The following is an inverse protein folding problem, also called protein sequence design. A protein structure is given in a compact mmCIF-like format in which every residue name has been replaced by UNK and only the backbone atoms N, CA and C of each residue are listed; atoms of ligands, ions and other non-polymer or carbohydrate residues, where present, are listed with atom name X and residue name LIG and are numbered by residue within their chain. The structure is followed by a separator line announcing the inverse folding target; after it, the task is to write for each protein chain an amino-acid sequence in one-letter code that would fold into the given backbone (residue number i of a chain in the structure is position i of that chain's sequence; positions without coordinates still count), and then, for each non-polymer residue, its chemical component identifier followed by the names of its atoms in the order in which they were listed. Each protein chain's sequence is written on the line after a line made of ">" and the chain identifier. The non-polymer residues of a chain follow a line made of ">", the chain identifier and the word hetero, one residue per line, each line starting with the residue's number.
data_IF_033842143002
#
_entry.id   IF_033842143002
#
_cell.length_a   1.000
_cell.length_b   1.000
_cell.length_c   1.000
_cell.angle_alpha   90.00
_cell.angle_beta   90.00
_cell.angle_gamma   90.00
#
_symmetry.space_group_name_H-M   'P 1'
#
loop_
_entity.id
_entity.type
_entity.pdbx_description
1 polymer ?
#
# COMPACT_ATOMS: atom_id res chain seq x y z
N UNK A 1 11.71 -15.35 16.39
CA UNK A 1 11.33 -14.09 16.83
C UNK A 1 10.21 -13.87 16.77
N UNK A 2 9.50 -13.05 17.69
CA UNK A 2 7.71 -12.91 17.94
C UNK A 2 7.74 -11.35 17.39
N UNK A 3 6.75 -11.35 16.03
CA UNK A 3 6.33 -10.45 15.41
C UNK A 3 4.65 -10.40 15.11
N UNK A 4 4.39 -8.96 14.93
CA UNK A 4 3.30 -8.92 14.96
C UNK A 4 2.70 -8.70 13.31
N UNK A 5 1.89 -8.80 13.13
CA UNK A 5 0.99 -9.07 11.26
C UNK A 5 -0.27 -9.33 11.17
N UNK A 6 -1.27 -8.76 10.30
CA UNK A 6 -2.06 -8.94 9.70
C UNK A 6 -2.76 -10.44 9.81
N UNK A 7 -4.42 -10.91 10.64
CA UNK A 7 -4.69 -11.83 10.60
C UNK A 7 -5.32 -12.04 9.21
N UNK A 8 -5.87 -11.39 8.39
CA UNK A 8 -6.19 -11.69 7.15
C UNK A 8 -6.21 -10.64 5.85
N UNK A 9 -6.16 -10.68 4.75
CA UNK A 9 -6.09 -9.54 3.66
C UNK A 9 -7.50 -8.27 4.05
N UNK A 10 -7.35 -7.23 3.85
CA UNK A 10 -8.21 -6.11 3.95
C UNK A 10 -8.22 -5.19 2.71
N UNK A 11 -9.24 -5.51 2.45
CA UNK A 11 -9.47 -3.80 1.32
C UNK A 11 -10.32 -2.93 1.82
N UNK A 12 -10.58 -1.72 1.63
CA UNK A 12 -11.13 -0.20 2.24
C UNK A 12 -11.34 0.61 1.51
N UNK A 13 -12.59 0.72 0.69
CA UNK A 13 -12.54 2.13 0.32
C UNK A 13 -12.76 3.39 0.68
N UNK A 14 -12.74 4.58 0.38
CA UNK A 14 -13.00 5.81 1.23
C UNK A 14 -12.89 6.98 -0.25
N UNK A 15 -13.38 7.38 -0.24
CA UNK A 15 -14.67 8.16 -0.57
C UNK A 15 -13.57 10.14 0.02
N UNK A 16 -12.87 10.90 -0.37
CA UNK A 16 -12.64 12.47 -0.25
C UNK A 16 -12.52 13.18 -1.35
N UNK A 17 -13.42 14.07 -1.17
CA UNK A 17 -13.03 15.29 -2.42
C UNK A 17 -13.31 14.94 -4.07
N UNK A 18 -14.75 14.18 -4.00
CA UNK A 18 -14.78 13.10 -5.39
C UNK A 18 -13.55 12.53 -5.71
N UNK A 19 -12.23 12.05 -4.99
CA UNK A 19 -11.65 11.30 -5.66
C UNK A 19 -11.91 9.79 -4.30
N UNK A 20 -11.51 8.57 -5.07
CA UNK A 20 -11.55 7.51 -4.50
C UNK A 20 -10.31 7.10 -4.36
N UNK A 21 -10.06 6.40 -2.69
CA UNK A 21 -9.32 5.38 -2.40
C UNK A 21 -9.26 4.11 -2.04
N UNK A 22 -8.65 3.46 -2.51
CA UNK A 22 -8.63 1.66 -1.70
C UNK A 22 -7.38 1.56 -1.15
N UNK A 23 -7.57 1.29 -0.04
CA UNK A 23 -6.91 0.87 0.44
C UNK A 23 -6.39 -0.94 0.44
N UNK A 24 -5.62 -1.48 0.16
CA UNK A 24 -5.34 -2.96 -0.03
C UNK A 24 -4.08 -3.24 0.85
N UNK A 25 -4.49 -3.83 1.28
CA UNK A 25 -3.39 -4.94 2.66
C UNK A 25 -3.21 -6.10 2.39
N UNK A 26 -2.11 -6.98 2.15
CA UNK A 26 -1.68 -8.35 2.23
C UNK A 26 -0.80 -8.95 3.01
N UNK A 27 -1.29 -9.83 3.74
CA UNK A 27 0.33 -10.81 4.16
C UNK A 27 1.56 -10.87 3.21
N UNK A 28 2.17 -10.59 3.37
CA UNK A 28 3.66 -11.30 2.77
C UNK A 28 5.00 -11.54 3.28
N UNK A 29 4.94 -12.49 2.93
CA UNK A 29 6.91 -13.45 3.82
C UNK A 29 7.89 -13.26 2.41
N UNK A 30 7.78 -12.52 1.50
CA UNK A 30 9.29 -12.06 0.66
C UNK A 30 8.88 -11.19 -0.58
N UNK A 31 9.69 -11.01 -1.17
CA UNK A 31 10.17 -10.18 -2.21
C UNK A 31 9.37 -10.39 -3.28
N UNK A 32 9.08 -11.94 -3.88
CA UNK A 32 8.31 -12.51 -4.34
C UNK A 32 6.43 -12.12 -4.41
N UNK A 33 6.16 -12.24 -3.04
CA UNK A 33 4.75 -12.14 -2.82
C UNK A 33 4.45 -10.74 -2.63
N UNK A 34 5.35 -9.85 -2.27
CA UNK A 34 4.97 -8.33 -2.49
C UNK A 34 5.02 -8.25 -3.82
N UNK A 35 6.09 -8.45 -5.20
CA UNK A 35 5.57 -8.53 -6.37
C UNK A 35 4.50 -8.89 -7.07
N UNK A 36 3.79 -9.97 -6.59
CA UNK A 36 3.27 -10.49 -7.28
C UNK A 36 1.84 -10.48 -6.52
N UNK A 37 1.64 -9.33 -5.69
CA UNK A 37 0.75 -8.06 -5.23
C UNK A 37 0.38 -7.45 -5.61
N UNK A 38 1.35 -6.77 -6.07
CA UNK A 38 1.87 -5.42 -6.73
C UNK A 38 1.08 -5.60 -8.54
N UNK A 39 1.50 -6.35 -8.57
CA UNK A 39 0.72 -7.12 -10.10
C UNK A 39 -0.55 -7.63 -10.21
N UNK A 40 -1.11 -7.91 -9.24
CA UNK A 40 -2.07 -7.84 -8.95
C UNK A 40 -3.27 -6.78 -8.89
N UNK A 41 -2.92 -5.75 -7.70
CA UNK A 41 -3.22 -4.65 -7.63
C UNK A 41 -3.28 -4.05 -8.69
N UNK A 42 -2.36 -3.98 -9.94
CA UNK A 42 -2.23 -3.18 -11.07
C UNK A 42 -3.07 -3.70 -11.92
N UNK A 43 -3.03 -5.09 -12.11
CA UNK A 43 -4.21 -5.53 -13.04
C UNK A 43 -5.67 -5.45 -12.58
N UNK A 44 -5.76 -5.50 -11.16
CA UNK A 44 -6.88 -4.92 -10.94
C UNK A 44 -8.01 -3.68 -10.95
N UNK A 45 -6.54 -2.66 -10.64
CA UNK A 45 -7.03 -1.19 -11.18
C UNK A 45 -6.61 -0.67 -12.12
N UNK A 46 -6.63 -1.62 -12.97
CA UNK A 46 -5.39 -1.11 -14.39
C UNK A 46 -5.32 0.83 -14.65
N UNK A 47 -6.89 1.16 -14.68
CA UNK A 47 -7.22 2.47 -14.95
C UNK A 47 -6.60 3.22 -13.82
N UNK A 48 -6.60 2.97 -12.39
CA UNK A 48 -5.99 3.95 -11.95
C UNK A 48 -4.98 4.97 -11.87
N UNK A 49 -4.88 6.37 -11.37
CA UNK A 49 -4.04 6.65 -11.64
C UNK A 49 -2.71 6.63 -11.31
N UNK A 50 -2.58 5.91 -9.68
CA UNK A 50 -1.22 5.88 -9.03
C UNK A 50 -2.05 4.75 -8.12
N UNK A 51 -0.93 3.65 -8.08
CA UNK A 51 -0.50 3.08 -6.74
C UNK A 51 0.26 3.05 -6.07
N UNK A 52 0.16 3.83 -5.01
CA UNK A 52 1.59 3.97 -4.02
C UNK A 52 1.21 2.97 -3.32
N UNK A 53 2.60 2.81 -2.50
CA UNK A 53 2.95 1.53 -1.52
C UNK A 53 3.36 1.11 -0.29
N UNK A 54 3.54 0.66 0.34
CA UNK A 54 4.99 0.12 0.88
C UNK A 54 4.84 -1.06 1.90
N UNK A 55 6.11 -1.70 1.90
CA UNK A 55 5.78 -2.91 2.63
C UNK A 55 6.78 -2.89 3.62
N UNK A 56 6.51 -4.07 4.37
CA UNK A 56 7.80 -4.34 5.58
C UNK A 56 8.13 -5.59 6.23
N UNK A 57 9.20 -6.52 5.93
CA UNK A 57 9.30 -7.41 6.02
C UNK A 57 9.96 -8.07 7.47
N UNK A 58 9.78 -8.78 7.82
CA UNK A 58 10.65 -9.48 8.85
C UNK A 58 12.57 -9.97 8.70
N UNK A 59 12.79 -9.96 7.29
CA UNK A 59 14.03 -10.14 7.20
C UNK A 59 14.89 -8.74 7.05
N UNK A 60 14.12 -7.76 7.69
CA UNK A 60 14.86 -6.44 7.15
C UNK A 60 14.65 -5.57 5.83
N UNK A 61 14.03 -6.20 5.58
CA UNK A 61 13.82 -5.55 3.53
C UNK A 61 12.70 -4.91 3.86
N UNK A 62 12.76 -3.26 3.51
CA UNK A 62 11.50 -2.72 3.77
C UNK A 62 11.55 -1.60 2.65
N UNK A 63 10.84 -0.77 2.13
CA UNK A 63 10.29 -0.29 0.89
C UNK A 63 8.99 0.46 0.49
N UNK A 64 9.04 1.83 0.15
CA UNK A 64 7.85 2.68 -0.01
C UNK A 64 7.82 3.45 -1.82
N UNK A 65 7.20 3.12 -2.21
CA UNK A 65 6.78 4.15 -3.40
C UNK A 65 5.74 5.06 -3.60
N UNK A 66 6.00 6.55 -3.84
CA UNK A 66 4.90 7.26 -4.43
C UNK A 66 4.10 6.68 -5.24
N UNK A 67 4.58 5.99 -6.53
CA UNK A 67 3.35 5.78 -7.56
C UNK A 67 3.47 7.25 -8.34
N UNK A 68 4.02 7.95 -8.60
CA UNK A 68 4.03 9.60 -8.87
C UNK A 68 2.99 9.74 -8.74
N UNK A 69 2.80 10.54 -7.63
CA UNK A 69 2.47 11.04 -6.71
C UNK A 69 3.47 11.90 -6.20
N UNK A 70 3.17 13.08 -5.97
CA UNK A 70 4.37 13.77 -5.05
C UNK A 70 5.31 13.42 -4.74
N UNK A 71 6.95 13.76 -4.10
CA UNK A 71 7.57 12.84 -3.68
C UNK A 71 7.17 13.10 -2.26
N UNK A 72 7.09 11.79 -1.48
CA UNK A 72 6.87 11.85 -0.23
C UNK A 72 5.65 12.08 0.16
N UNK A 73 4.35 12.11 -0.71
CA UNK A 73 3.12 12.59 -0.31
C UNK A 73 2.15 11.00 0.39
N UNK A 74 2.61 10.32 -0.66
CA UNK A 74 1.91 8.53 -0.23
C UNK A 74 2.56 7.48 0.24
N UNK A 75 3.82 7.55 -0.19
CA UNK A 75 4.59 6.09 0.23
C UNK A 75 5.29 6.44 1.53
N UNK A 76 5.46 7.55 1.80
CA UNK A 76 5.80 7.66 3.34
C UNK A 76 4.62 7.53 4.52
N UNK A 77 3.67 8.12 4.34
CA UNK A 77 2.22 7.74 4.84
C UNK A 77 2.35 6.69 5.04
N UNK A 78 2.02 6.05 4.14
CA UNK A 78 1.99 4.35 4.38
C UNK A 78 2.56 3.70 4.90
N UNK A 79 4.07 3.79 4.65
CA UNK A 79 5.07 2.99 5.48
C UNK A 79 5.25 3.28 7.16
N UNK A 80 5.18 4.59 7.38
CA UNK A 80 4.76 5.62 8.64
C UNK A 80 3.55 4.66 9.12
N UNK A 81 2.32 4.47 8.64
CA UNK A 81 1.16 3.35 9.67
C UNK A 81 1.51 2.04 9.69
N UNK A 82 2.78 1.30 8.87
CA UNK A 82 3.34 0.12 8.59
C UNK A 82 4.04 -0.13 10.48
N UNK A 83 5.06 1.47 10.49
CA UNK A 83 5.87 1.09 11.60
C UNK A 83 4.79 1.52 12.89
N UNK A 84 3.99 2.69 12.35
CA UNK A 84 3.16 2.64 13.99
C UNK A 84 2.48 1.69 14.54
N UNK A 85 1.97 1.17 13.69
CA UNK A 85 1.70 -0.52 14.23
C UNK A 85 2.17 -1.54 14.41
N UNK A 86 3.52 -1.35 14.68
CA UNK A 86 4.42 -2.16 14.76
C UNK A 86 4.15 -3.74 13.78
N UNK A 87 3.93 -3.39 12.81
CA UNK A 87 3.55 -4.70 11.63
C UNK A 87 4.64 -4.98 10.84
N UNK A 88 4.48 -6.55 10.79
CA UNK A 88 5.46 -6.97 9.59
C UNK A 88 5.24 -8.50 8.90
N UNK A 89 6.06 -8.30 7.45
CA UNK A 89 5.55 -8.83 6.99
C UNK A 89 4.22 -8.94 6.03
N UNK A 90 4.31 -7.69 5.74
CA UNK A 90 2.58 -7.02 5.18
C UNK A 90 3.51 -6.20 3.88
N UNK A 91 2.19 -5.86 2.92
CA UNK A 91 2.40 -5.08 1.98
C UNK A 91 1.11 -4.29 1.52
N UNK A 92 1.24 -2.78 1.58
CA UNK A 92 -0.02 -2.24 1.74
C UNK A 92 -0.04 -1.19 0.63
N UNK A 93 -0.74 -1.59 -0.02
CA UNK A 93 -1.53 -0.41 -1.63
C UNK A 93 -2.11 0.53 -1.48
N UNK A 94 -2.47 1.82 -1.95
CA UNK A 94 -3.45 2.79 -1.68
C UNK A 94 -3.81 3.00 -3.26
N UNK A 95 -4.43 2.51 -4.04
CA UNK A 95 -4.94 2.58 -5.70
C UNK A 95 -5.80 4.29 -4.94
N UNK A 96 -5.66 4.85 -5.87
CA UNK A 96 -5.75 6.57 -5.82
C UNK A 96 -6.80 6.52 -7.42
N UNK A 97 -8.14 7.18 -7.67
CA UNK A 97 -8.81 7.59 -8.68
C UNK A 97 -8.87 8.76 -8.59
N UNK A 98 -8.35 10.29 -9.18
CA UNK A 98 -8.47 11.11 -9.08
C UNK A 98 -10.20 11.89 -9.25
N UNK A 99 -10.42 12.66 -8.69
CA UNK A 99 -11.81 13.06 -8.66
C UNK A 99 -11.78 14.63 -9.30
N UNK A 100 -10.76 14.84 -10.56
CA UNK A 100 -10.98 16.11 -10.17
C UNK A 100 -10.59 18.04 -9.72
N UNK A 101 -10.55 17.13 -8.61
CA UNK A 101 -10.15 18.33 -7.15
C UNK A 101 -8.74 17.93 -6.54
N UNK A 102 -7.69 19.00 -6.66
CA UNK A 102 -6.41 18.25 -6.23
C UNK A 102 -7.25 18.69 -4.78
N UNK A 103 -6.06 17.74 -3.60
CA UNK A 103 -6.10 17.44 -2.59
C UNK A 103 -5.38 18.83 -1.31
#
# INVERSE_FOLDING_TARGET
>A
MRYRTIEKDVIVKNVIKRSIFIGSVRRVSDLEEVEAFLKEIRRKYRDANHNPYAYRLVTGKQYYSDDGEPGGSAGVPIFNAIRHFGVYNVCVVVTRYFGGVKL
#
